data_IF_045744358911
#
_entry.id   IF_045744358911
#
_cell.length_a   1.000
_cell.length_b   1.000
_cell.length_c   1.000
_cell.angle_alpha   90.00
_cell.angle_beta   90.00
_cell.angle_gamma   90.00
#
_symmetry.space_group_name_H-M   'P 1'
#
loop_
_entity.id
_entity.type
_entity.pdbx_description
1 polymer ?
#
# COMPACT_ATOMS: atom_id res chain seq x y z
N UNK A 1 17.22 10.05 -68.97
CA UNK A 1 18.00 10.17 -67.69
C UNK A 1 17.34 10.86 -66.66
N UNK A 2 16.86 9.77 -65.68
CA UNK A 2 16.23 10.14 -64.35
C UNK A 2 17.02 9.73 -63.22
N UNK A 3 17.81 10.54 -62.30
CA UNK A 3 18.85 9.53 -61.48
C UNK A 3 17.98 9.81 -60.00
N UNK A 4 17.44 7.94 -59.89
CA UNK A 4 16.61 8.36 -58.18
C UNK A 4 17.49 8.54 -57.18
N UNK A 5 17.32 9.77 -56.24
CA UNK A 5 17.57 10.05 -54.73
C UNK A 5 18.23 8.81 -54.27
N UNK A 6 19.12 8.53 -53.77
CA UNK A 6 19.36 7.23 -52.05
C UNK A 6 18.64 7.87 -51.09
N UNK A 7 17.59 6.77 -50.43
CA UNK A 7 17.18 7.38 -49.53
C UNK A 7 17.80 7.50 -48.51
N UNK A 8 17.86 8.80 -47.21
CA UNK A 8 18.69 8.65 -45.97
C UNK A 8 18.55 7.69 -44.76
N UNK A 9 19.39 7.07 -44.25
CA UNK A 9 19.57 5.84 -43.11
C UNK A 9 19.04 6.84 -42.15
N UNK A 10 18.14 6.43 -41.19
CA UNK A 10 17.80 7.00 -40.14
C UNK A 10 18.96 6.67 -38.74
N UNK A 11 18.92 7.91 -37.99
CA UNK A 11 20.47 7.87 -37.34
C UNK A 11 19.39 6.88 -35.97
N UNK A 12 20.31 6.18 -35.20
CA UNK A 12 19.48 5.02 -34.34
C UNK A 12 18.99 6.10 -33.21
N UNK A 13 17.67 5.84 -32.92
CA UNK A 13 17.33 6.51 -31.65
C UNK A 13 18.26 6.32 -30.40
N UNK A 14 19.15 7.05 -29.60
CA UNK A 14 19.63 7.02 -28.31
C UNK A 14 18.39 6.55 -27.31
N UNK A 15 19.27 5.37 -26.94
CA UNK A 15 18.22 4.77 -25.57
C UNK A 15 18.33 5.91 -24.74
N UNK A 16 17.28 6.07 -23.91
CA UNK A 16 16.94 6.70 -22.53
C UNK A 16 18.41 5.96 -20.92
N UNK A 17 18.78 6.72 -20.61
CA UNK A 17 19.45 6.68 -19.88
C UNK A 17 18.89 5.99 -18.70
N UNK A 18 19.48 4.35 -18.45
CA UNK A 18 18.68 3.86 -17.28
C UNK A 18 19.03 4.77 -16.45
N UNK A 19 17.68 5.02 -15.73
CA UNK A 19 17.77 5.73 -14.31
C UNK A 19 18.64 5.07 -13.27
N UNK A 20 19.21 5.74 -12.79
CA UNK A 20 20.51 5.34 -11.73
C UNK A 20 19.53 4.96 -10.74
N UNK A 21 20.07 3.37 -10.21
CA UNK A 21 19.21 3.33 -9.23
C UNK A 21 20.00 3.66 -7.77
N UNK A 22 19.07 4.23 -6.64
CA UNK A 22 19.35 5.04 -5.23
C UNK A 22 20.72 4.36 -4.93
N UNK A 23 21.89 5.06 -4.56
CA UNK A 23 23.01 4.41 -3.77
C UNK A 23 22.28 4.00 -2.21
N UNK A 24 23.11 2.89 -1.93
CA UNK A 24 23.05 2.39 -0.48
C UNK A 24 23.68 4.05 0.63
N UNK A 25 22.85 4.09 1.10
CA UNK A 25 22.81 4.92 1.99
C UNK A 25 23.71 5.02 3.21
N UNK A 26 24.76 5.64 3.49
CA UNK A 26 25.58 5.71 4.16
C UNK A 26 25.52 5.01 5.87
N UNK A 27 25.96 4.10 6.41
CA UNK A 27 25.50 3.84 7.86
C UNK A 27 25.29 4.67 8.80
N UNK A 28 24.44 4.54 9.13
CA UNK A 28 23.70 5.49 10.88
C UNK A 28 23.83 7.23 10.41
N UNK A 29 23.38 7.62 8.89
CA UNK A 29 23.20 8.43 8.63
C UNK A 29 21.46 9.35 7.78
N UNK A 30 21.02 8.62 8.50
CA UNK A 30 19.37 9.21 8.21
C UNK A 30 18.13 8.34 9.40
N UNK A 31 17.43 9.45 9.98
CA UNK A 31 16.88 9.18 10.75
C UNK A 31 17.09 9.72 11.85
N UNK A 32 16.33 9.48 13.26
CA UNK A 32 16.52 9.88 14.61
C UNK A 32 17.38 8.98 15.09
N UNK A 33 17.95 9.31 16.24
CA UNK A 33 18.76 8.77 17.38
C UNK A 33 17.35 7.78 18.53
N UNK A 34 17.83 6.98 19.06
CA UNK A 34 16.75 6.25 19.88
C UNK A 34 16.09 7.26 20.30
N UNK A 35 17.06 8.48 21.35
CA UNK A 35 16.63 9.21 22.46
C UNK A 35 15.72 10.46 21.74
N UNK A 36 15.76 10.74 20.60
CA UNK A 36 15.28 11.78 19.76
C UNK A 36 13.82 11.02 19.48
N UNK A 37 13.39 10.02 19.85
CA UNK A 37 12.30 9.27 19.13
C UNK A 37 11.04 10.03 20.31
N UNK A 38 11.85 10.39 21.60
CA UNK A 38 10.83 10.67 22.49
C UNK A 38 9.76 11.58 21.88
N UNK A 39 8.32 11.32 22.47
CA UNK A 39 7.53 12.58 21.87
C UNK A 39 6.73 12.45 23.78
N UNK A 40 6.83 13.45 24.20
CA UNK A 40 6.18 14.12 25.69
C UNK A 40 4.76 14.65 25.41
N UNK A 41 4.72 15.03 24.06
CA UNK A 41 3.45 16.12 23.77
C UNK A 41 3.06 16.22 22.73
N UNK A 42 1.57 15.49 22.19
CA UNK A 42 0.99 15.78 20.83
C UNK A 42 0.43 16.92 20.33
N UNK A 43 0.33 17.25 19.52
CA UNK A 43 -0.18 18.25 18.66
C UNK A 43 -1.00 18.38 17.44
N UNK A 44 -1.53 19.26 17.10
CA UNK A 44 -2.51 19.33 15.41
C UNK A 44 -2.89 17.31 15.14
N UNK A 45 -3.19 17.43 14.33
CA UNK A 45 -3.21 15.83 13.64
C UNK A 45 -3.44 14.54 14.69
N UNK A 46 -2.15 14.64 15.80
CA UNK A 46 -1.98 13.35 16.55
C UNK A 46 -2.63 13.63 17.55
N UNK A 47 -2.95 14.95 18.08
CA UNK A 47 -3.90 14.98 19.24
C UNK A 47 -5.29 14.78 19.08
N UNK A 48 -5.90 14.98 18.24
CA UNK A 48 -7.30 14.51 17.54
C UNK A 48 -7.47 13.28 17.40
N UNK A 49 -6.14 12.56 17.01
CA UNK A 49 -6.23 11.09 16.93
C UNK A 49 -6.37 9.87 18.27
N UNK A 50 -5.48 11.23 19.27
CA UNK A 50 -5.43 10.77 20.34
C UNK A 50 -6.92 11.10 21.35
N UNK A 51 -7.82 11.76 20.92
CA UNK A 51 -9.03 12.51 21.94
C UNK A 51 -10.41 11.15 20.74
N UNK A 52 -9.78 10.70 19.48
CA UNK A 52 -10.71 10.07 18.72
C UNK A 52 -10.11 8.34 19.33
N UNK A 53 -9.24 8.18 19.66
CA UNK A 53 -8.77 6.85 20.38
C UNK A 53 -9.54 6.75 22.05
N UNK A 54 -9.32 8.01 22.37
CA UNK A 54 -10.45 7.83 23.79
C UNK A 54 -11.63 7.61 23.85
N UNK A 55 -12.69 8.23 22.83
CA UNK A 55 -13.81 8.30 22.37
C UNK A 55 -14.67 6.97 22.07
N UNK A 56 -13.56 6.46 21.10
CA UNK A 56 -13.87 5.24 20.55
C UNK A 56 -14.02 4.15 21.72
N UNK A 57 -13.77 4.52 23.11
CA UNK A 57 -13.33 3.38 24.16
C UNK A 57 -11.96 2.85 24.06
N UNK A 58 -11.09 3.17 23.01
CA UNK A 58 -9.68 3.19 23.22
C UNK A 58 -8.93 3.01 24.72
N UNK A 59 -7.43 2.79 25.10
CA UNK A 59 -6.45 3.74 25.74
C UNK A 59 -5.00 3.91 25.13
N UNK A 60 -4.91 4.58 25.05
CA UNK A 60 -3.54 5.24 24.51
C UNK A 60 -2.46 4.63 25.69
N UNK A 61 -1.31 3.72 24.81
CA UNK A 61 -0.43 3.39 25.94
C UNK A 61 1.04 4.47 26.23
N UNK A 62 0.84 5.13 25.00
CA UNK A 62 2.14 6.26 24.73
C UNK A 62 2.33 6.58 23.38
N UNK A 63 3.39 7.60 22.88
CA UNK A 63 3.29 7.94 21.51
C UNK A 63 4.80 8.32 21.44
N UNK A 64 5.43 8.04 20.08
CA UNK A 64 6.52 8.19 19.87
C UNK A 64 6.58 8.98 18.71
N UNK A 65 7.95 9.23 17.83
CA UNK A 65 8.03 9.59 17.08
C UNK A 65 8.62 8.72 15.57
N UNK A 66 8.46 8.25 14.63
CA UNK A 66 8.94 7.30 13.99
C UNK A 66 10.33 7.30 13.35
N UNK A 67 11.44 6.61 13.65
CA UNK A 67 13.04 7.03 14.00
C UNK A 67 13.11 6.85 12.02
N UNK A 68 12.50 7.02 11.17
CA UNK A 68 12.98 7.43 9.93
C UNK A 68 12.38 8.87 9.21
N UNK A 69 11.37 8.89 9.79
CA UNK A 69 10.65 10.02 8.78
C UNK A 69 9.79 11.11 10.16
N UNK A 70 10.34 10.95 11.29
CA UNK A 70 9.45 12.03 12.49
C UNK A 70 8.47 12.50 12.35
N UNK A 71 7.61 11.11 12.13
CA UNK A 71 5.79 10.96 11.93
C UNK A 71 5.57 10.91 13.12
N UNK A 72 4.71 11.30 14.37
CA UNK A 72 3.72 11.12 15.72
C UNK A 72 3.53 9.49 15.07
N UNK A 73 3.76 8.71 16.15
CA UNK A 73 2.99 7.42 16.14
C UNK A 73 2.25 7.30 17.38
N UNK A 74 0.91 6.66 17.65
CA UNK A 74 0.59 5.93 19.08
C UNK A 74 0.26 5.09 19.14
N UNK A 75 0.99 4.55 20.44
CA UNK A 75 0.31 2.51 20.95
C UNK A 75 -0.31 2.91 21.67
N UNK A 76 -1.63 2.15 21.24
CA UNK A 76 -2.99 1.94 21.90
C UNK A 76 -3.98 1.06 22.14
N UNK A 77 -3.97 0.65 23.16
CA UNK A 77 -5.21 -0.71 22.88
C UNK A 77 -6.05 -0.16 22.40
N UNK A 78 -7.61 -0.68 21.63
CA UNK A 78 -8.48 -0.60 20.71
C UNK A 78 -9.38 -1.46 20.87
N UNK A 79 -10.94 -1.18 21.23
CA UNK A 79 -12.17 -2.05 21.46
C UNK A 79 -11.88 -3.04 19.72
N UNK A 80 -12.62 -4.06 19.85
CA UNK A 80 -12.12 -4.92 18.05
C UNK A 80 -12.91 -4.60 17.68
N UNK A 81 -14.08 -4.58 17.75
CA UNK A 81 -15.16 -3.62 16.79
C UNK A 81 -14.67 -2.23 16.47
N UNK A 82 -14.10 -1.28 16.93
CA UNK A 82 -13.54 -0.22 16.36
C UNK A 82 -13.02 -0.15 15.20
N UNK A 83 -12.50 -1.40 14.49
CA UNK A 83 -11.71 -1.59 13.80
C UNK A 83 -12.14 -2.15 12.75
N UNK A 84 -11.65 -1.83 11.42
CA UNK A 84 -12.14 -2.54 10.01
C UNK A 84 -11.14 -2.74 8.89
N UNK A 85 -11.27 -3.86 8.06
CA UNK A 85 -9.97 -3.57 7.02
C UNK A 85 -10.10 -2.59 6.59
N UNK A 86 -9.11 -2.19 5.44
CA UNK A 86 -9.30 -0.92 4.73
C UNK A 86 -10.08 -1.74 3.59
N UNK A 87 -10.73 -1.08 2.55
CA UNK A 87 -11.67 -1.51 1.50
C UNK A 87 -10.62 -2.04 0.71
N UNK A 88 -9.24 -1.35 0.59
CA UNK A 88 -8.67 -1.81 -0.90
C UNK A 88 -7.50 -3.28 -0.11
N UNK A 89 -7.68 -3.48 0.84
CA UNK A 89 -6.63 -4.52 1.09
C UNK A 89 -7.04 -6.00 0.35
N UNK A 90 -5.85 -7.18 0.51
CA UNK A 90 -5.94 -8.31 0.38
C UNK A 90 -6.95 -9.64 0.36
N UNK A 91 -7.14 -9.79 0.03
CA UNK A 91 -8.17 -11.00 0.04
C UNK A 91 -8.11 -12.27 1.12
N UNK A 92 -8.73 -11.96 2.21
CA UNK A 92 -8.56 -12.91 3.54
C UNK A 92 -8.34 -14.52 3.25
N UNK A 93 -6.96 -14.96 3.33
CA UNK A 93 -6.73 -16.38 3.70
C UNK A 93 -7.35 -16.80 4.94
N UNK A 94 -8.53 -17.81 3.95
CA UNK A 94 -8.90 -18.49 5.21
C UNK A 94 -7.98 -19.52 6.04
N UNK A 95 -6.66 -20.06 5.14
CA UNK A 95 -6.03 -20.97 6.15
C UNK A 95 -4.79 -20.11 6.93
N UNK A 96 -4.57 -19.17 6.35
CA UNK A 96 -3.73 -18.33 7.73
C UNK A 96 -4.02 -17.40 8.58
N UNK A 97 -5.38 -17.24 8.68
CA UNK A 97 -5.79 -16.40 10.13
C UNK A 97 -6.42 -17.25 10.87
N UNK A 98 -6.81 -18.82 10.51
CA UNK A 98 -6.83 -19.76 11.55
C UNK A 98 -5.60 -20.68 12.40
N UNK A 99 -4.22 -20.62 11.33
CA UNK A 99 -3.13 -21.49 11.89
C UNK A 99 -2.82 -20.24 13.19
N UNK A 100 -2.83 -18.68 12.46
CA UNK A 100 -2.41 -17.59 13.14
C UNK A 100 -3.49 -17.67 14.57
N UNK A 101 -4.90 -17.89 14.24
CA UNK A 101 -5.91 -17.77 15.62
C UNK A 101 -5.19 -18.93 16.29
N UNK A 102 -4.62 -20.51 16.22
CA UNK A 102 -4.20 -21.38 16.71
C UNK A 102 -3.25 -21.22 17.56
N UNK A 103 -1.97 -20.16 16.44
CA UNK A 103 -0.79 -20.33 17.83
C UNK A 103 -0.93 -19.22 19.18
N UNK A 104 -1.80 -18.10 18.31
CA UNK A 104 -2.05 -17.21 19.50
C UNK A 104 -2.67 -17.56 20.67
N UNK A 105 -3.76 -18.29 20.26
CA UNK A 105 -4.63 -19.48 21.86
C UNK A 105 -3.74 -20.04 22.33
N UNK A 106 -2.55 -20.77 22.00
CA UNK A 106 -1.50 -21.68 22.24
C UNK A 106 -0.69 -20.70 23.22
N UNK A 107 -0.20 -19.47 22.61
CA UNK A 107 0.97 -18.62 23.41
C UNK A 107 0.31 -17.57 24.38
N UNK A 108 -0.73 -17.98 23.94
CA UNK A 108 -1.81 -16.57 24.70
C UNK A 108 -1.31 -15.24 24.74
N UNK A 109 -0.24 -14.45 23.62
CA UNK A 109 0.00 -13.28 23.29
C UNK A 109 0.36 -12.77 21.63
N UNK A 110 -0.13 -11.93 21.74
CA UNK A 110 -0.69 -11.23 20.43
C UNK A 110 0.70 -10.76 19.77
N UNK A 111 1.42 -9.99 20.55
CA UNK A 111 2.83 -9.14 20.46
C UNK A 111 2.97 -8.18 19.12
N UNK A 112 2.45 -8.30 18.30
CA UNK A 112 2.56 -7.77 17.12
C UNK A 112 1.62 -6.45 16.67
N UNK A 113 1.66 -5.41 16.97
CA UNK A 113 0.32 -4.77 17.02
C UNK A 113 0.16 -4.37 15.95
N UNK A 114 -1.25 -4.36 15.08
CA UNK A 114 -1.66 -3.65 13.80
C UNK A 114 -1.57 -2.46 13.92
N UNK A 115 -1.06 -2.09 12.35
CA UNK A 115 -1.38 -0.51 12.05
C UNK A 115 -3.35 -0.28 11.97
N UNK A 116 -3.11 1.22 12.44
CA UNK A 116 -4.42 1.41 12.34
C UNK A 116 -4.82 3.32 11.78
N UNK A 117 -4.97 3.58 11.09
CA UNK A 117 -5.50 4.79 10.78
C UNK A 117 -6.91 5.39 10.95
N UNK A 118 -7.17 6.69 11.03
CA UNK A 118 -8.47 7.51 11.52
C UNK A 118 -9.42 7.08 10.37
N UNK A 119 -10.13 6.16 10.52
CA UNK A 119 -11.14 5.98 9.32
C UNK A 119 -12.24 7.07 8.96
N UNK A 120 -13.01 7.45 8.18
CA UNK A 120 -13.50 8.83 7.54
C UNK A 120 -14.59 9.32 8.58
N UNK A 121 -15.69 7.90 8.72
CA UNK A 121 -16.52 8.43 9.91
C UNK A 121 -16.31 7.62 11.74
N UNK A 122 -16.37 6.61 11.73
CA UNK A 122 -16.07 6.51 13.29
C UNK A 122 -15.54 5.24 12.71
N UNK A 123 -14.58 5.22 14.02
CA UNK A 123 -13.28 3.73 14.43
C UNK A 123 -11.97 4.05 13.48
N UNK A 124 -11.69 2.99 13.23
CA UNK A 124 -10.40 2.75 12.92
C UNK A 124 -9.99 2.42 11.27
N UNK A 125 -9.52 2.55 10.74
CA UNK A 125 -8.94 1.10 9.48
C UNK A 125 -7.59 0.49 9.74
N UNK A 126 -7.51 -0.63 9.95
CA UNK A 126 -6.54 -1.01 9.59
C UNK A 126 -5.94 -1.33 8.32
N UNK A 127 -4.64 -0.80 7.87
CA UNK A 127 -3.95 -0.66 6.38
C UNK A 127 -3.44 -2.39 6.56
N UNK A 128 -2.61 -2.72 7.15
CA UNK A 128 -1.52 -3.66 7.68
C UNK A 128 -2.37 -4.34 9.32
N UNK A 129 -3.07 -5.44 9.23
CA UNK A 129 -2.48 -6.65 10.34
C UNK A 129 -4.34 -7.20 10.16
N UNK A 130 -4.78 -7.08 8.93
CA UNK A 130 -6.18 -7.86 8.56
C UNK A 130 -5.97 -9.16 8.93
N UNK A 131 -5.01 -10.35 8.84
CA UNK A 131 -5.05 -11.34 9.42
C UNK A 131 -4.73 -11.40 10.97
N UNK A 132 -4.16 -10.28 10.91
CA UNK A 132 -4.26 -10.54 12.81
C UNK A 132 -5.59 -9.87 13.17
N UNK A 133 -6.25 -9.18 12.92
CA UNK A 133 -7.53 -8.80 13.32
C UNK A 133 -8.52 -9.85 13.20
N UNK A 134 -9.04 -10.48 12.47
CA UNK A 134 -9.39 -11.55 11.89
C UNK A 134 -9.23 -12.89 12.59
N UNK A 135 -7.62 -12.96 13.18
CA UNK A 135 -7.63 -14.17 14.12
C UNK A 135 -8.24 -13.45 15.75
N UNK A 136 -7.72 -12.52 16.21
CA UNK A 136 -8.32 -11.74 17.02
C UNK A 136 -9.61 -12.11 17.06
N UNK A 137 -10.39 -11.90 16.09
CA UNK A 137 -12.02 -11.87 15.97
C UNK A 137 -12.61 -13.17 16.43
N UNK A 138 -11.66 -14.25 15.95
CA UNK A 138 -11.97 -15.61 15.92
C UNK A 138 -11.49 -16.42 17.35
N UNK A 139 -10.95 -15.41 17.88
CA UNK A 139 -10.28 -15.73 19.33
C UNK A 139 -11.50 -14.81 20.50
N UNK A 140 -12.61 -14.47 19.73
CA UNK A 140 -13.54 -13.81 21.09
C UNK A 140 -12.53 -12.39 21.52
N UNK A 141 -11.77 -12.06 21.55
CA UNK A 141 -10.65 -11.16 21.67
C UNK A 141 -11.77 -9.68 21.94
N UNK A 142 -11.28 -8.79 23.01
CA UNK A 142 -12.63 -8.02 23.14
C UNK A 142 -12.05 -6.52 22.91
N UNK A 143 -10.39 -6.60 22.44
CA UNK A 143 -9.45 -5.42 22.30
C UNK A 143 -7.93 -6.03 21.74
N UNK A 144 -7.34 -5.38 21.06
CA UNK A 144 -6.41 -5.23 20.14
C UNK A 144 -5.45 -4.45 20.25
N UNK A 145 -3.84 -4.74 20.31
CA UNK A 145 -3.00 -3.72 20.36
C UNK A 145 -2.56 -2.94 19.22
N UNK A 146 -2.48 -1.85 18.76
CA UNK A 146 -2.49 -1.18 17.06
C UNK A 146 -1.32 0.18 17.28
N UNK A 147 -0.45 0.40 16.08
CA UNK A 147 0.17 1.42 16.22
C UNK A 147 -0.64 2.39 15.43
N UNK A 148 -1.64 3.81 15.99
CA UNK A 148 -2.42 4.47 14.88
C UNK A 148 -1.23 5.69 14.83
N UNK A 149 -2.02 5.60 13.25
CA UNK A 149 -0.63 6.87 12.56
C UNK A 149 -1.92 8.35 12.55
N UNK A 150 -1.30 9.27 12.88
CA UNK A 150 -2.31 10.55 12.22
C UNK A 150 -2.80 10.43 10.94
N UNK A 151 -1.31 10.08 10.25
CA UNK A 151 -1.74 10.81 8.46
C UNK A 151 -2.66 9.56 8.04
N UNK A 152 -4.13 9.71 8.03
CA UNK A 152 -5.00 8.89 7.47
C UNK A 152 -4.52 8.65 5.20
N UNK A 153 -3.70 9.55 4.99
CA UNK A 153 -3.26 9.57 3.58
C UNK A 153 -1.77 8.89 3.31
N UNK A 154 -1.48 7.91 4.24
CA UNK A 154 -0.51 7.08 3.89
C UNK A 154 -0.74 5.64 4.25
N UNK A 155 -2.36 5.35 4.68
CA UNK A 155 -2.96 4.18 4.69
C UNK A 155 -2.21 3.26 3.44
N UNK A 156 -2.91 3.79 2.16
CA UNK A 156 -1.79 2.78 0.98
C UNK A 156 -0.50 2.58 0.66
N UNK A 157 0.26 3.61 1.76
CA UNK A 157 1.90 3.40 1.26
C UNK A 157 2.12 2.45 2.56
N UNK A 158 1.52 2.15 3.96
CA UNK A 158 1.55 1.36 4.74
C UNK A 158 1.43 -0.16 3.90
N UNK A 159 0.36 -0.54 2.96
CA UNK A 159 0.74 -1.28 2.18
C UNK A 159 1.55 -1.55 1.80
N UNK A 160 2.41 -1.15 0.88
CA UNK A 160 3.42 -1.13 -0.07
C UNK A 160 4.62 -2.14 0.98
N UNK A 161 5.06 -1.07 2.58
CA UNK A 161 5.77 -1.80 3.65
C UNK A 161 6.01 -3.10 3.60
N UNK A 162 5.14 -4.26 3.28
CA UNK A 162 4.71 -5.56 3.33
C UNK A 162 5.66 -6.30 2.11
N UNK A 163 7.16 -5.86 2.52
CA UNK A 163 8.22 -6.14 1.61
C UNK A 163 8.54 -7.84 1.58
N UNK A 164 8.38 -7.89 2.89
CA UNK A 164 8.89 -9.58 3.49
C UNK A 164 8.30 -10.49 2.78
N UNK A 165 6.90 -10.92 2.47
CA UNK A 165 6.36 -11.68 1.37
C UNK A 165 5.96 -10.91 -0.10
N UNK A 166 6.69 -11.04 -1.12
CA UNK A 166 6.58 -10.28 -2.12
C UNK A 166 5.57 -10.95 -2.96
N UNK A 167 4.55 -10.12 -2.99
CA UNK A 167 3.07 -10.54 -3.60
C UNK A 167 3.43 -11.62 -5.13
N UNK A 168 2.96 -12.56 -5.01
CA UNK A 168 2.80 -13.26 -6.63
C UNK A 168 1.95 -12.38 -7.52
N UNK A 169 2.50 -12.24 -9.11
CA UNK A 169 1.94 -11.50 -9.24
C UNK A 169 0.66 -10.82 -9.65
N UNK A 170 -0.30 -12.23 -9.87
CA UNK A 170 -1.64 -12.25 -9.13
C UNK A 170 -2.37 -10.80 -8.34
N UNK A 171 -2.12 -11.64 -7.04
CA UNK A 171 -2.13 -10.60 -5.79
C UNK A 171 -1.98 -9.29 -6.00
N UNK A 172 -0.36 -9.07 -6.18
CA UNK A 172 -0.17 -7.47 -6.64
C UNK A 172 -0.60 -6.66 -7.94
N UNK A 173 -1.28 -7.32 -8.99
CA UNK A 173 -2.20 -6.40 -9.55
C UNK A 173 -3.54 -6.52 -9.76
N UNK A 174 -4.16 -7.45 -8.80
CA UNK A 174 -5.56 -7.18 -8.11
C UNK A 174 -5.45 -5.89 -7.07
N UNK A 175 -4.52 -5.82 -6.47
CA UNK A 175 -4.42 -4.76 -5.29
C UNK A 175 -3.98 -3.45 -6.24
N UNK A 176 -3.51 -3.64 -7.26
CA UNK A 176 -3.38 -2.13 -7.87
C UNK A 176 -4.10 -1.62 -8.71
N UNK A 177 -5.06 -2.78 -9.47
CA UNK A 177 -6.02 -2.48 -10.21
C UNK A 177 -7.52 -1.54 -9.17
N UNK A 178 -7.64 -2.34 -7.73
CA UNK A 178 -8.51 -1.65 -7.25
C UNK A 178 -8.19 -0.45 -6.47
N UNK A 179 -7.06 -0.25 -6.22
CA UNK A 179 -6.04 1.51 -5.76
C UNK A 179 -6.40 2.50 -7.01
N UNK A 180 -6.10 1.70 -7.99
CA UNK A 180 -6.29 2.67 -9.27
C UNK A 180 -7.73 3.11 -9.19
N UNK A 181 -8.73 2.48 -9.42
CA UNK A 181 -10.16 3.16 -9.18
C UNK A 181 -10.78 3.34 -8.20
N UNK A 182 -10.14 3.19 -6.90
CA UNK A 182 -10.46 4.00 -5.63
C UNK A 182 -9.95 5.57 -6.13
N UNK A 183 -8.83 5.93 -6.42
CA UNK A 183 -7.85 7.23 -7.27
C UNK A 183 -8.66 8.14 -8.38
N UNK A 184 -9.64 6.65 -9.51
CA UNK A 184 -10.43 7.76 -10.03
C UNK A 184 -11.70 8.48 -8.99
N UNK A 185 -11.89 7.87 -8.66
CA UNK A 185 -13.51 8.16 -7.63
C UNK A 185 -12.54 9.51 -6.39
N UNK A 186 -11.49 9.35 -6.12
CA UNK A 186 -11.16 10.66 -5.13
C UNK A 186 -10.66 11.46 -6.00
N UNK A 187 -10.04 11.47 -7.07
CA UNK A 187 -9.51 12.94 -7.78
C UNK A 187 -9.58 12.04 -9.44
N UNK A 188 -10.50 12.89 -10.12
CA UNK A 188 -10.49 12.48 -11.83
C UNK A 188 -9.86 12.79 -12.27
N UNK A 189 -9.04 14.22 -11.84
CA UNK A 189 -7.78 15.22 -12.58
C UNK A 189 -6.44 15.09 -12.43
N UNK A 190 -6.05 14.36 -11.69
CA UNK A 190 -4.32 13.19 -11.73
C UNK A 190 -4.24 12.86 -13.05
N UNK A 191 -3.07 12.80 -12.98
CA UNK A 191 -2.60 12.06 -14.47
C UNK A 191 -2.30 10.89 -13.58
N UNK A 192 -1.76 9.28 -13.79
CA UNK A 192 -1.41 8.55 -13.65
C UNK A 192 0.09 8.86 -13.44
N UNK A 193 1.07 9.06 -13.66
CA UNK A 193 2.32 9.87 -13.56
C UNK A 193 2.45 10.17 -12.41
N UNK A 194 1.54 11.08 -11.66
CA UNK A 194 1.27 11.88 -10.60
C UNK A 194 0.70 10.83 -9.63
N UNK A 195 0.63 9.71 -9.98
CA UNK A 195 -0.23 8.51 -8.33
C UNK A 195 0.84 7.32 -8.82
N UNK A 196 2.16 7.11 -10.13
CA UNK A 196 2.80 6.69 -10.36
C UNK A 196 3.51 5.64 -9.17
N UNK A 197 3.57 6.41 -7.82
CA UNK A 197 4.10 5.59 -6.57
C UNK A 197 3.71 5.08 -6.08
N UNK A 198 2.06 4.64 -6.11
CA UNK A 198 1.03 4.06 -6.03
C UNK A 198 1.01 2.97 -6.30
N UNK A 199 1.35 2.52 -7.74
CA UNK A 199 0.62 2.17 -8.48
C UNK A 199 1.96 0.25 -8.52
N UNK A 200 3.30 1.28 -8.06
CA UNK A 200 4.54 0.88 -8.77
C UNK A 200 5.15 0.56 -10.14
N UNK A 201 4.28 -0.26 -10.95
CA UNK A 201 4.71 -0.50 -12.05
C UNK A 201 3.33 -0.46 -12.73
N UNK A 202 3.60 -0.02 -14.16
CA UNK A 202 2.76 0.09 -15.02
C UNK A 202 1.98 -0.98 -15.04
N UNK A 203 2.71 -2.09 -15.82
CA UNK A 203 2.23 -3.43 -16.11
C UNK A 203 0.62 -4.06 -14.85
N UNK A 204 1.07 -3.77 -13.66
CA UNK A 204 -0.22 -4.47 -12.46
C UNK A 204 -1.17 -3.75 -13.19
N UNK A 205 -1.78 -2.44 -13.65
CA UNK A 205 -2.93 -2.16 -13.79
C UNK A 205 -3.51 -2.90 -14.56
N UNK A 206 -3.10 -3.05 -15.87
CA UNK A 206 -3.13 -4.18 -17.26
C UNK A 206 -3.32 -5.50 -16.70
N UNK A 207 -2.51 -6.24 -15.93
CA UNK A 207 -2.24 -7.35 -15.08
C UNK A 207 -3.84 -7.53 -14.28
N UNK A 208 -3.90 -6.47 -12.92
CA UNK A 208 -4.85 -6.76 -12.71
C UNK A 208 -6.21 -7.07 -13.08
N UNK A 209 -6.63 -5.83 -14.53
CA UNK A 209 -7.91 -6.44 -15.58
C UNK A 209 -7.80 -7.54 -16.28
N UNK A 210 -6.74 -7.81 -16.24
CA UNK A 210 -6.77 -9.59 -17.39
C UNK A 210 -6.83 -10.49 -15.96
N UNK A 211 -6.79 -10.65 -14.75
CA UNK A 211 -6.95 -11.09 -13.41
C UNK A 211 -8.67 -11.24 -12.92
N UNK A 212 -8.98 -9.66 -13.11
CA UNK A 212 -10.23 -9.79 -12.65
C UNK A 212 -11.28 -10.00 -13.76
N UNK A 213 -11.21 -10.27 -15.00
CA UNK A 213 -11.70 -10.72 -16.08
C UNK A 213 -11.53 -12.46 -16.14
N UNK A 214 -10.11 -12.74 -15.41
CA UNK A 214 -9.88 -14.36 -15.69
C UNK A 214 -8.63 -14.53 -14.92
N UNK A 215 -9.40 -15.13 -13.06
CA UNK A 215 -8.72 -15.44 -12.48
C UNK A 215 -7.33 -16.41 -12.60
N UNK A 216 -7.61 -17.18 -13.62
CA UNK A 216 -6.65 -18.40 -13.80
C UNK A 216 -5.56 -17.99 -14.73
N UNK A 217 -5.58 -16.16 -15.60
CA UNK A 217 -4.58 -15.92 -16.84
C UNK A 217 -3.16 -16.09 -16.28
N UNK A 218 -2.76 -16.74 -16.90
CA UNK A 218 -0.97 -16.98 -16.72
C UNK A 218 -0.17 -15.59 -16.49
N UNK A 219 -0.49 -14.95 -16.27
CA UNK A 219 0.12 -13.48 -16.09
C UNK A 219 1.64 -13.78 -15.98
N UNK A 220 1.72 -14.65 -15.32
CA UNK A 220 3.86 -14.63 -14.78
C UNK A 220 4.16 -15.21 -16.80
N UNK A 221 3.44 -15.60 -17.36
CA UNK A 221 4.22 -15.67 -18.84
C UNK A 221 4.56 -14.67 -19.34
N UNK A 222 3.09 -13.90 -19.53
CA UNK A 222 3.22 -12.69 -20.52
C UNK A 222 3.68 -11.03 -19.74
N UNK A 223 3.81 -10.94 -18.10
CA UNK A 223 4.51 -10.03 -17.54
C UNK A 223 5.56 -9.33 -18.33
N UNK A 224 6.59 -10.43 -18.28
CA UNK A 224 7.70 -9.60 -18.80
C UNK A 224 7.59 -9.10 -20.31
N UNK A 225 7.04 -9.26 -21.27
CA UNK A 225 6.43 -8.47 -22.40
C UNK A 225 5.86 -7.07 -21.88
N UNK A 226 4.92 -7.51 -21.10
CA UNK A 226 3.91 -6.03 -20.75
C UNK A 226 4.37 -5.35 -20.33
N UNK A 227 5.89 -5.55 -19.32
CA UNK A 227 6.06 -4.46 -18.96
C UNK A 227 7.02 -3.74 -19.48
N UNK A 228 7.38 -4.53 -20.68
CA UNK A 228 8.24 -4.03 -21.20
C UNK A 228 7.25 -2.74 -22.58
N UNK A 229 6.13 -3.14 -22.64
CA UNK A 229 5.00 -2.79 -23.73
C UNK A 229 4.48 -1.11 -22.55
N UNK A 230 4.60 -1.27 -21.20
CA UNK A 230 3.70 -0.31 -20.59
C UNK A 230 4.67 0.45 -19.79
N UNK A 231 3.89 1.90 -20.08
CA UNK A 231 4.88 3.13 -19.16
C UNK A 231 3.34 4.08 -18.39
N UNK A 232 3.48 4.68 -17.69
CA UNK A 232 2.55 5.38 -17.03
C UNK A 232 2.30 6.53 -17.91
N UNK A 233 1.05 7.09 -18.16
CA UNK A 233 0.85 7.82 -18.77
C UNK A 233 0.71 9.38 -18.55
N UNK A 234 0.81 10.18 -19.24
CA UNK A 234 0.37 11.49 -18.54
C UNK A 234 -1.14 12.29 -18.55
N UNK A 235 -2.06 10.88 -19.15
CA UNK A 235 -3.29 11.46 -19.20
C UNK A 235 -4.58 11.10 -17.67
N UNK A 236 -5.40 11.96 -17.66
CA UNK A 236 -6.20 11.26 -15.92
C UNK A 236 -5.95 10.00 -16.47
N UNK A 237 -6.21 9.42 -15.14
CA UNK A 237 -6.17 8.28 -14.65
C UNK A 237 -7.57 7.50 -15.20
N UNK A 238 -8.67 8.21 -15.24
CA UNK A 238 -9.68 7.48 -16.09
C UNK A 238 -9.57 7.26 -17.67
N UNK A 239 -8.69 7.84 -18.46
CA UNK A 239 -8.33 7.75 -19.62
C UNK A 239 -7.07 6.93 -20.28
N UNK A 240 -6.63 6.95 -18.87
CA UNK A 240 -5.04 5.81 -18.84
C UNK A 240 -5.55 4.68 -18.61
N UNK A 241 -6.94 4.66 -17.61
CA UNK A 241 -7.20 2.68 -17.54
C UNK A 241 -7.97 2.44 -18.89
N UNK A 242 -8.64 3.32 -19.74
CA UNK A 242 -8.99 2.45 -20.89
C UNK A 242 -8.14 1.84 -21.87
N UNK A 243 -7.03 2.79 -21.66
CA UNK A 243 -5.55 2.30 -22.55
C UNK A 243 -5.37 0.82 -21.88
N UNK A 244 -5.02 0.30 -20.52
CA UNK A 244 -4.98 -1.08 -19.80
C UNK A 244 -5.70 -1.47 -20.12
N UNK A 245 -7.18 -1.57 -20.29
CA UNK A 245 -8.77 -1.97 -20.54
C UNK A 245 -8.22 -2.80 -21.89
N UNK A 246 -7.65 -1.79 -23.04
CA UNK A 246 -7.83 -2.54 -24.35
C UNK A 246 -6.60 -2.93 -24.73
N UNK A 247 -5.33 -3.36 -24.04
CA UNK A 247 -4.67 -3.86 -23.86
C UNK A 247 -4.40 -5.13 -22.76
N UNK A 248 -5.46 -5.20 -22.16
CA UNK A 248 -6.63 -6.46 -21.06
C UNK A 248 -7.27 -7.36 -21.75
N UNK A 249 -7.37 -7.07 -23.43
CA UNK A 249 -8.45 -7.60 -24.02
C UNK A 249 -7.48 -8.58 -25.02
#
# INVERSE_FOLDING_TARGET
MGTAKPAARKSPSKRAPARRRPRKAKALSRGLTAGECRLDTLAGDANDVKARIENEGGFVLGCYNDPLGKQPVIAAVLPIEAIEPTPFQRDLSQAHHRRLADVLDRTGMFLDPIIAVSAPEKGFWTPNGRHRLEAMRRLGAKAITALVVPKREIAWQILALNTEKAHNLRDKSLEVIRIYRNLIDEDQGKSEKDVAFYLEEPSYATMGLCYEKNPRFSGAVYNSFVRRLTEFSDQALAKALRGHEKRSE
#
